data_IF_523318180709
#
_entry.id   IF_523318180709
#
_cell.length_a   1.000
_cell.length_b   1.000
_cell.length_c   1.000
_cell.angle_alpha   90.00
_cell.angle_beta   90.00
_cell.angle_gamma   90.00
#
_symmetry.space_group_name_H-M   'P 1'
#
loop_
_entity.id
_entity.type
_entity.pdbx_description
1 polymer ?
#
# COMPACT_ATOMS: atom_id res chain seq x y z
N UNK A 1 10.65 8.85 7.23
CA UNK A 1 11.15 7.96 8.64
C UNK A 1 12.45 7.75 7.48
N UNK A 2 13.02 8.10 6.88
CA UNK A 2 14.07 8.27 5.68
C UNK A 2 15.47 8.38 6.91
N UNK A 3 15.51 9.15 7.67
CA UNK A 3 16.73 9.67 8.85
C UNK A 3 16.49 8.50 9.36
N UNK A 4 15.82 7.89 10.02
CA UNK A 4 16.18 6.93 10.90
C UNK A 4 16.39 5.35 10.52
N UNK A 5 16.87 5.39 9.31
CA UNK A 5 17.14 4.21 7.88
C UNK A 5 18.41 3.45 8.83
N UNK A 6 18.52 2.45 8.76
CA UNK A 6 18.18 1.18 8.80
C UNK A 6 17.20 1.01 10.14
N UNK A 7 15.57 0.82 9.91
CA UNK A 7 14.88 0.29 10.69
C UNK A 7 14.99 -1.04 11.38
N UNK A 8 14.90 -1.58 12.83
CA UNK A 8 14.91 -2.84 12.71
C UNK A 8 14.03 -3.18 13.85
N UNK A 9 13.09 -4.30 13.80
CA UNK A 9 11.67 -4.70 14.59
C UNK A 9 12.28 -5.80 15.46
N UNK A 10 12.35 -5.58 16.64
CA UNK A 10 12.34 -7.27 17.48
C UNK A 10 11.30 -7.66 18.17
N UNK A 11 10.63 -8.67 17.86
CA UNK A 11 9.60 -8.72 18.45
C UNK A 11 10.21 -10.38 19.30
N UNK A 12 9.14 -10.64 20.09
CA UNK A 12 9.01 -11.87 21.07
C UNK A 12 7.48 -12.35 21.07
N UNK A 13 7.47 -13.11 19.81
CA UNK A 13 6.28 -13.76 19.86
C UNK A 13 5.64 -12.70 18.47
N UNK A 14 4.22 -12.15 19.02
CA UNK A 14 3.49 -11.06 18.80
C UNK A 14 3.78 -9.41 18.88
N UNK A 15 4.51 -9.53 20.23
CA UNK A 15 5.00 -8.26 20.80
C UNK A 15 6.52 -7.85 20.06
N UNK A 16 5.87 -6.40 20.19
CA UNK A 16 7.19 -5.82 19.79
C UNK A 16 7.87 -5.62 21.05
N UNK A 17 9.15 -6.01 21.00
CA UNK A 17 10.16 -5.80 21.87
C UNK A 17 11.09 -4.36 22.00
N UNK A 18 11.36 -4.37 20.75
CA UNK A 18 12.37 -3.11 20.47
C UNK A 18 11.92 -2.63 18.86
N UNK A 19 12.60 -1.06 18.73
CA UNK A 19 12.71 -1.02 17.42
C UNK A 19 13.85 -0.51 17.75
N UNK A 20 14.59 -0.51 16.89
CA UNK A 20 15.78 0.07 16.64
C UNK A 20 16.18 0.60 15.36
N UNK A 21 16.97 2.03 15.15
CA UNK A 21 17.18 3.05 14.18
C UNK A 21 18.12 3.19 13.84
N UNK A 22 18.81 3.56 12.41
CA UNK A 22 20.00 4.08 12.04
C UNK A 22 21.19 2.47 12.40
N UNK A 23 20.45 1.25 12.26
CA UNK A 23 21.46 0.25 12.50
C UNK A 23 22.18 -0.09 11.32
N UNK A 24 23.36 -0.05 11.41
CA UNK A 24 24.58 -0.40 10.46
C UNK A 24 24.92 -1.94 10.46
N UNK A 25 26.12 -2.53 9.58
CA UNK A 25 26.11 -4.12 9.86
C UNK A 25 27.18 -4.56 11.09
N UNK A 26 27.80 -3.21 11.61
CA UNK A 26 28.67 -3.21 12.88
C UNK A 26 27.79 -3.60 14.08
N UNK A 27 26.80 -3.63 14.08
CA UNK A 27 25.40 -3.47 15.05
C UNK A 27 25.25 -4.65 15.50
N UNK A 28 25.19 -6.07 14.29
CA UNK A 28 24.81 -7.19 14.21
C UNK A 28 24.78 -7.73 15.59
N UNK A 29 26.18 -8.02 16.12
CA UNK A 29 26.42 -8.36 17.50
C UNK A 29 26.24 -8.01 18.31
N UNK A 30 26.00 -6.55 18.43
CA UNK A 30 24.88 -6.33 19.75
C UNK A 30 23.75 -6.54 19.77
N UNK A 31 22.71 -6.83 18.79
CA UNK A 31 21.23 -7.15 18.12
C UNK A 31 21.04 -8.52 19.00
N UNK A 32 22.23 -9.41 17.95
CA UNK A 32 22.50 -10.74 18.60
C UNK A 32 22.66 -11.18 20.32
N UNK A 33 23.36 -10.45 20.62
CA UNK A 33 23.65 -10.63 22.27
C UNK A 33 22.35 -10.21 22.94
N UNK A 34 21.67 -9.10 22.50
CA UNK A 34 20.31 -8.49 23.33
C UNK A 34 19.24 -9.62 22.72
N UNK A 35 19.20 -10.21 21.59
CA UNK A 35 18.35 -11.52 21.35
C UNK A 35 18.20 -12.75 22.81
N UNK A 36 19.92 -13.09 22.48
CA UNK A 36 20.02 -14.25 23.80
C UNK A 36 19.78 -13.70 25.34
N UNK A 37 20.11 -12.49 25.64
CA UNK A 37 20.64 -11.91 26.66
C UNK A 37 18.90 -11.56 27.38
N UNK A 38 18.10 -10.62 26.56
CA UNK A 38 17.29 -9.56 27.12
C UNK A 38 17.53 -8.40 27.62
N UNK A 39 19.13 -8.20 27.43
CA UNK A 39 19.89 -6.89 28.44
C UNK A 39 19.19 -5.32 27.24
N UNK A 40 18.88 -5.07 27.31
CA UNK A 40 18.09 -3.36 26.68
C UNK A 40 19.33 -2.71 26.77
N UNK A 41 20.39 -2.93 27.81
CA UNK A 41 21.73 -2.10 27.71
C UNK A 41 22.24 -2.11 26.41
N UNK A 42 22.75 -3.55 25.91
CA UNK A 42 23.00 -3.66 24.91
C UNK A 42 23.23 -2.85 23.72
N UNK A 43 21.61 -2.34 23.18
CA UNK A 43 20.78 -2.05 22.05
C UNK A 43 20.31 -0.39 22.43
N UNK A 44 20.87 -0.23 23.83
CA UNK A 44 20.26 1.41 24.11
C UNK A 44 20.72 2.43 23.27
N UNK A 45 21.58 2.80 22.56
CA UNK A 45 22.06 3.79 21.83
C UNK A 45 21.56 3.71 20.20
N UNK A 46 20.51 2.05 19.79
CA UNK A 46 19.78 2.30 18.63
C UNK A 46 18.68 2.20 18.81
N UNK A 47 18.16 2.14 19.98
CA UNK A 47 16.74 2.56 20.24
C UNK A 47 16.19 3.89 20.11
N UNK A 48 14.77 3.33 19.15
CA UNK A 48 14.27 4.82 18.64
C UNK A 48 14.25 6.10 20.23
N UNK A 49 14.47 7.30 19.80
CA UNK A 49 14.62 8.03 21.05
C UNK A 49 13.05 8.24 20.93
N UNK A 50 13.04 9.34 22.41
CA UNK A 50 11.41 9.21 22.65
C UNK A 50 11.30 10.78 22.16
N UNK A 51 11.75 11.45 21.47
CA UNK A 51 11.17 12.32 20.93
C UNK A 51 10.71 12.25 19.24
N UNK A 52 11.47 11.16 18.64
CA UNK A 52 11.23 10.66 17.54
C UNK A 52 10.07 9.89 17.43
N UNK A 53 10.05 9.31 18.38
CA UNK A 53 8.52 8.08 19.11
C UNK A 53 7.37 9.00 19.33
N UNK A 54 7.54 10.21 19.78
CA UNK A 54 6.87 11.04 20.33
C UNK A 54 6.15 12.07 18.49
N UNK A 55 7.02 12.06 18.20
CA UNK A 55 6.71 13.24 16.68
C UNK A 55 6.16 11.87 15.79
N UNK A 56 6.67 10.64 15.53
CA UNK A 56 5.73 9.51 14.72
C UNK A 56 4.12 9.19 15.79
N UNK A 57 4.19 9.32 16.92
CA UNK A 57 3.01 8.58 17.76
C UNK A 57 1.75 10.09 16.80
N UNK A 58 2.45 11.25 17.25
CA UNK A 58 1.30 12.37 16.66
C UNK A 58 0.91 12.31 15.35
N UNK A 59 1.32 11.62 14.21
CA UNK A 59 0.95 11.59 12.97
C UNK A 59 -0.30 10.29 13.05
N UNK A 60 -1.36 11.14 12.59
CA UNK A 60 -2.72 10.39 12.22
C UNK A 60 -2.51 9.93 10.56
N UNK A 61 -1.89 8.52 10.19
CA UNK A 61 -1.86 8.23 8.96
C UNK A 61 -2.99 7.60 8.72
N UNK A 62 -3.51 7.86 7.04
CA UNK A 62 -4.31 7.00 6.39
C UNK A 62 -4.00 6.40 5.49
N UNK A 63 -3.55 6.77 4.15
CA UNK A 63 -2.75 6.38 2.99
C UNK A 63 -1.73 5.47 3.65
N UNK A 64 -0.93 5.91 4.57
CA UNK A 64 0.35 5.22 5.00
C UNK A 64 0.15 4.37 6.27
N UNK A 65 -0.89 3.71 6.43
CA UNK A 65 -2.10 3.00 7.49
C UNK A 65 -0.80 1.77 8.02
N UNK A 66 -0.34 1.04 6.72
CA UNK A 66 0.02 -0.16 6.93
C UNK A 66 1.76 0.30 6.84
N UNK A 67 2.31 1.49 6.43
CA UNK A 67 3.39 1.35 6.66
C UNK A 67 4.52 1.32 8.11
N UNK A 68 5.56 0.58 8.11
CA UNK A 68 6.03 0.01 9.53
C UNK A 68 5.26 -1.10 10.22
N UNK A 69 4.27 -1.16 9.67
CA UNK A 69 2.98 -2.04 10.95
C UNK A 69 2.99 -3.63 9.24
N UNK A 70 2.42 -3.52 8.40
CA UNK A 70 2.45 -4.77 7.49
C UNK A 70 3.69 -5.11 6.69
N UNK A 71 4.07 -6.65 6.58
CA UNK A 71 5.20 -6.92 5.65
C UNK A 71 4.64 -6.55 4.18
N UNK A 72 5.40 -5.74 3.48
CA UNK A 72 5.50 -5.15 1.92
C UNK A 72 5.26 -6.62 1.34
N UNK A 73 6.08 -7.46 1.41
CA UNK A 73 6.11 -8.59 0.86
C UNK A 73 5.28 -9.57 1.18
N UNK A 74 4.80 -9.48 1.80
CA UNK A 74 3.67 -10.79 2.24
C UNK A 74 2.32 -10.35 2.56
N UNK A 75 1.42 -11.32 1.57
CA UNK A 75 -0.22 -10.52 1.09
C UNK A 75 -0.96 -11.17 2.37
N UNK A 76 -0.51 -12.96 3.17
CA UNK A 76 -0.62 -13.33 4.46
C UNK A 76 -1.05 -11.86 5.29
N UNK A 77 -0.04 -11.40 6.06
CA UNK A 77 0.57 -10.02 6.70
C UNK A 77 -0.52 -9.18 6.10
N UNK A 78 -1.01 -8.70 4.89
CA UNK A 78 -1.67 -7.99 4.76
C UNK A 78 -3.29 -8.20 5.38
N UNK A 79 -3.18 -9.64 4.70
CA UNK A 79 -4.90 -10.06 5.10
C UNK A 79 -5.17 -10.57 6.73
N UNK A 80 -4.35 -10.43 7.36
CA UNK A 80 -3.88 -10.94 9.20
C UNK A 80 -4.52 -9.17 9.12
N UNK A 81 -4.25 -7.99 8.79
CA UNK A 81 -4.24 -6.22 9.14
C UNK A 81 -5.76 -6.39 8.50
N UNK A 82 -6.64 -7.17 7.79
CA UNK A 82 -8.17 -6.53 7.38
C UNK A 82 -8.04 -6.34 5.80
N UNK A 83 -6.68 -6.33 4.96
CA UNK A 83 -6.50 -6.59 3.77
C UNK A 83 -7.72 -7.69 3.28
N UNK A 84 -8.12 -6.94 1.72
CA UNK A 84 -9.10 -7.35 1.13
C UNK A 84 -10.25 -8.07 1.54
N UNK A 85 -10.87 -7.58 2.89
CA UNK A 85 -12.34 -7.17 3.44
C UNK A 85 -12.78 -6.54 2.46
N UNK A 86 -12.19 -5.23 2.36
CA UNK A 86 -13.40 -3.96 1.39
C UNK A 86 -13.70 -4.73 0.49
N UNK A 87 -12.77 -5.39 -0.51
CA UNK A 87 -13.28 -6.11 -1.77
C UNK A 87 -14.17 -7.09 -1.72
N UNK A 88 -14.11 -8.24 -0.60
CA UNK A 88 -14.79 -9.18 -0.39
C UNK A 88 -16.48 -8.76 -0.53
N UNK A 89 -16.37 -7.64 0.53
CA UNK A 89 -17.52 -7.39 1.08
C UNK A 89 -18.58 -6.52 -0.09
N UNK A 90 -17.68 -5.58 -0.89
CA UNK A 90 -18.30 -4.89 -2.20
C UNK A 90 -18.81 -5.71 -3.16
N UNK A 91 -18.06 -7.26 -3.55
CA UNK A 91 -18.32 -7.99 -4.31
C UNK A 91 -19.46 -8.95 -4.07
N UNK A 92 -19.63 -9.17 -2.99
CA UNK A 92 -20.57 -10.23 -2.39
C UNK A 92 -21.82 -9.38 -2.01
N UNK A 93 -21.71 -7.60 -1.78
CA UNK A 93 -23.10 -7.18 -1.37
C UNK A 93 -23.17 -5.51 -2.04
N UNK A 94 -22.73 -5.32 -2.86
CA UNK A 94 -22.53 -3.93 -3.71
C UNK A 94 -22.70 -3.76 -4.75
N UNK A 95 -23.59 -3.08 -5.46
CA UNK A 95 -22.94 -2.46 -6.91
C UNK A 95 -22.21 -1.54 -6.89
N UNK A 96 -22.13 -1.88 -8.60
CA UNK A 96 -21.22 -0.38 -8.73
C UNK A 96 -21.49 1.01 -8.28
N UNK A 97 -22.63 1.05 -9.03
CA UNK A 97 -22.92 2.39 -8.15
C UNK A 97 -23.18 2.46 -6.88
N UNK A 98 -23.88 1.95 -6.10
CA UNK A 98 -23.16 1.49 -4.52
C UNK A 98 -22.23 1.91 -3.91
N UNK A 99 -21.25 1.43 -4.71
CA UNK A 99 -19.59 1.94 -4.28
C UNK A 99 -19.28 2.86 -4.49
N UNK A 100 -19.97 3.36 -5.97
CA UNK A 100 -19.69 5.23 -5.87
C UNK A 100 -20.38 6.32 -5.14
N UNK A 101 -21.50 6.09 -4.06
CA UNK A 101 -22.53 6.67 -3.54
C UNK A 101 -21.90 6.56 -2.32
N UNK A 102 -21.13 5.18 -1.69
CA UNK A 102 -20.28 5.43 -0.46
C UNK A 102 -19.25 6.24 -0.95
N UNK A 103 -18.40 6.61 -2.07
CA UNK A 103 -16.86 7.41 -2.04
C UNK A 103 -17.89 8.32 -2.29
N UNK A 104 -19.19 8.99 -2.76
CA UNK A 104 -19.51 10.26 -2.35
C UNK A 104 -20.40 10.75 -0.93
N UNK A 105 -20.51 9.77 -0.35
CA UNK A 105 -20.54 9.95 1.45
C UNK A 105 -19.25 9.97 1.90
N UNK A 106 -18.28 9.68 1.54
CA UNK A 106 -16.89 9.51 2.36
C UNK A 106 -16.28 10.80 2.08
N UNK A 107 -16.95 11.63 1.10
CA UNK A 107 -16.23 12.94 0.83
C UNK A 107 -14.69 13.01 0.28
N UNK A 108 -14.55 11.79 -0.29
CA UNK A 108 -12.97 11.04 -0.67
C UNK A 108 -12.95 12.32 -1.94
N UNK A 109 -11.56 13.30 -2.19
CA UNK A 109 -11.10 13.69 -3.03
C UNK A 109 -9.68 13.73 -3.01
N UNK A 110 -9.70 14.33 -4.45
CA UNK A 110 -8.31 14.29 -4.71
C UNK A 110 -6.95 15.03 -3.98
N UNK A 111 -5.94 14.38 -3.94
CA UNK A 111 -4.65 14.75 -2.78
C UNK A 111 -3.74 15.60 -4.00
N UNK A 112 -4.14 15.92 -5.77
CA UNK A 112 -2.79 16.52 -5.78
C UNK A 112 -3.14 17.60 -6.13
N UNK A 113 -3.47 18.29 -5.25
CA UNK A 113 -4.11 20.21 -4.57
C UNK A 113 -5.03 20.62 -5.29
N UNK A 114 -6.00 20.27 -6.15
CA UNK A 114 -7.13 20.92 -7.01
C UNK A 114 -8.46 20.19 -5.92
N UNK A 115 -8.03 19.02 -4.72
CA UNK A 115 -9.22 18.98 -4.61
C UNK A 115 -10.53 17.94 -4.84
N UNK A 116 -10.77 17.59 -6.28
CA UNK A 116 -11.30 16.87 -6.83
C UNK A 116 -12.25 16.06 -6.37
N UNK A 117 -13.66 16.12 -6.43
CA UNK A 117 -14.36 14.55 -6.18
C UNK A 117 -14.39 13.52 -6.72
N UNK A 118 -13.80 12.59 -5.95
CA UNK A 118 -13.27 11.29 -6.69
C UNK A 118 -14.81 10.61 -7.03
N UNK A 119 -15.53 10.47 -6.44
CA UNK A 119 -16.36 9.82 -7.02
C UNK A 119 -17.59 10.68 -8.05
N UNK A 120 -17.51 11.79 -8.11
CA UNK A 120 -17.81 12.20 -9.80
C UNK A 120 -16.93 11.79 -10.78
N UNK A 121 -15.56 11.76 -10.86
CA UNK A 121 -14.47 10.83 -11.91
C UNK A 121 -15.31 9.84 -11.92
N UNK A 122 -15.09 9.14 -11.00
CA UNK A 122 -15.80 7.72 -11.47
C UNK A 122 -16.95 7.44 -11.75
N UNK A 123 -18.31 8.07 -11.37
CA UNK A 123 -19.86 7.66 -11.93
C UNK A 123 -19.37 8.21 -13.39
N UNK A 124 -19.12 9.47 -14.05
CA UNK A 124 -18.40 9.85 -14.95
C UNK A 124 -17.58 9.03 -16.44
N UNK A 125 -16.76 8.00 -15.47
CA UNK A 125 -15.97 7.10 -16.57
C UNK A 125 -17.36 5.93 -16.66
N UNK A 126 -17.90 5.66 -15.47
CA UNK A 126 -18.83 4.60 -15.75
C UNK A 126 -19.64 4.60 -16.12
N UNK A 127 -20.35 6.01 -17.17
CA UNK A 127 -21.46 6.48 -17.50
C UNK A 127 -21.08 6.88 -18.99
N UNK A 128 -19.93 7.18 -19.45
CA UNK A 128 -18.86 7.17 -20.27
C UNK A 128 -19.53 5.67 -21.33
N UNK A 129 -19.94 6.00 -22.68
CA UNK A 129 -20.41 4.91 -23.64
C UNK A 129 -18.65 4.12 -24.58
N UNK A 130 -19.26 2.85 -24.49
CA UNK A 130 -17.69 1.92 -24.91
C UNK A 130 -17.44 0.76 -24.27
N UNK A 131 -17.29 -0.20 -25.20
CA UNK A 131 -17.58 -1.35 -23.89
C UNK A 131 -15.88 -1.83 -23.27
N UNK A 132 -15.47 -0.97 -23.54
CA UNK A 132 -13.79 -1.10 -22.83
C UNK A 132 -13.21 -0.09 -21.84
N UNK A 133 -13.21 -0.02 -20.81
CA UNK A 133 -12.55 0.95 -19.93
C UNK A 133 -11.27 0.34 -18.77
N UNK A 134 -10.59 1.31 -18.89
CA UNK A 134 -8.98 1.21 -18.02
C UNK A 134 -9.24 1.69 -16.77
N UNK A 135 -8.48 1.26 -16.18
CA UNK A 135 -7.75 1.95 -14.87
C UNK A 135 -6.57 1.93 -14.82
N UNK A 136 -6.49 3.42 -14.65
CA UNK A 136 -4.76 4.02 -14.25
C UNK A 136 -4.69 4.63 -13.34
N UNK A 137 -3.31 4.06 -12.55
CA UNK A 137 -2.44 4.27 -11.79
C UNK A 137 -1.44 5.25 -12.29
N UNK A 138 -1.63 6.49 -11.64
CA UNK A 138 -0.45 7.10 -12.11
C UNK A 138 0.22 7.40 -11.23
N UNK A 139 1.63 6.84 -11.13
CA UNK A 139 2.34 6.29 -10.09
C UNK A 139 3.88 6.98 -10.41
N UNK A 140 3.54 8.21 -11.44
CA UNK A 140 5.02 8.92 -11.83
C UNK A 140 4.83 10.32 -10.55
N UNK A 141 5.78 10.11 -10.23
CA UNK A 141 6.27 11.14 -8.82
C UNK A 141 7.40 12.03 -9.65
N UNK A 142 7.19 12.77 -10.52
CA UNK A 142 7.99 13.34 -11.00
C UNK A 142 8.75 14.78 -9.77
N UNK A 143 7.83 15.29 -9.47
CA UNK A 143 8.24 16.45 -8.37
C UNK A 143 9.61 16.25 -7.68
N UNK A 144 10.73 16.62 -7.97
CA UNK A 144 11.94 16.74 -7.26
C UNK A 144 12.15 16.63 -5.67
N UNK A 145 12.38 15.97 -4.79
CA UNK A 145 11.83 15.42 -3.36
C UNK A 145 10.74 15.36 -3.05
N UNK A 146 9.73 14.68 -4.14
CA UNK A 146 8.07 14.07 -3.30
C UNK A 146 8.57 12.40 -3.46
N UNK A 147 8.05 11.96 -2.47
CA UNK A 147 7.99 10.08 -2.24
C UNK A 147 7.02 9.90 -1.39
N UNK A 148 5.53 10.52 -1.53
CA UNK A 148 4.19 10.14 -1.28
C UNK A 148 3.97 8.67 -2.13
N UNK A 149 4.00 8.90 -2.89
CA UNK A 149 3.58 7.91 -3.99
C UNK A 149 4.45 6.41 -3.97
N UNK A 150 6.28 6.77 -3.89
CA UNK A 150 6.98 5.73 -3.35
C UNK A 150 6.47 5.25 -2.35
N UNK A 151 6.39 5.61 -1.35
CA UNK A 151 6.57 5.54 0.29
C UNK A 151 5.52 4.26 -0.05
N UNK A 152 4.01 4.60 -0.50
CA UNK A 152 2.69 3.90 -0.47
C UNK A 152 3.07 2.46 -0.90
N UNK A 153 4.08 2.31 -2.32
CA UNK A 153 3.73 1.29 -3.48
C UNK A 153 4.77 0.36 -2.83
N UNK A 154 6.11 0.58 -1.87
CA UNK A 154 7.42 0.31 -1.24
C UNK A 154 6.48 -0.40 0.30
N UNK A 155 5.65 0.31 0.67
CA UNK A 155 5.80 -0.13 2.23
C UNK A 155 4.28 -0.70 2.00
N UNK A 156 3.16 -0.85 1.24
CA UNK A 156 1.75 -1.33 1.38
C UNK A 156 1.09 -1.54 -0.26
N UNK A 157 1.98 -2.40 -0.95
CA UNK A 157 1.43 -2.27 -2.13
C UNK A 157 0.21 -3.45 -2.50
N UNK A 158 -0.49 -3.56 -1.54
CA UNK A 158 -1.69 -4.60 -1.65
C UNK A 158 -2.42 -3.72 -1.16
N UNK A 159 -2.46 -2.51 -0.23
CA UNK A 159 -3.56 -1.19 -0.36
C UNK A 159 -3.96 -0.86 -1.58
N UNK A 160 -2.57 -0.57 -2.54
CA UNK A 160 -3.04 0.21 -3.76
C UNK A 160 -3.83 -0.81 -4.70
N UNK A 161 -3.36 -2.48 -4.97
CA UNK A 161 -4.08 -2.81 -5.66
C UNK A 161 -5.29 -3.27 -5.36
N UNK A 162 -5.91 -3.62 -3.74
CA UNK A 162 -7.18 -3.35 -3.41
C UNK A 162 -7.82 -2.51 -3.67
N UNK A 163 -7.39 -1.18 -3.19
CA UNK A 163 -8.09 0.48 -4.14
C UNK A 163 -8.74 0.30 -5.31
N UNK A 164 -7.50 0.01 -6.20
CA UNK A 164 -7.45 -0.39 -7.63
C UNK A 164 -8.78 -1.41 -8.08
N UNK A 165 -8.52 -2.48 -7.28
CA UNK A 165 -9.73 -3.31 -7.45
C UNK A 165 -11.06 -2.88 -7.31
N UNK A 166 -11.35 -2.05 -6.13
CA UNK A 166 -12.74 -1.55 -6.16
C UNK A 166 -12.51 -0.37 -7.00
N UNK A 167 -12.05 0.27 -7.33
CA UNK A 167 -12.16 1.05 -8.74
C UNK A 167 -12.60 0.89 -10.00
N UNK A 168 -11.69 -0.60 -9.92
CA UNK A 168 -11.99 -1.22 -11.53
C UNK A 168 -13.72 -1.69 -11.24
N UNK A 169 -14.12 -2.10 -10.48
CA UNK A 169 -15.51 -2.85 -10.19
C UNK A 169 -16.13 -1.37 -10.44
N UNK A 170 -16.02 -0.23 -9.93
CA UNK A 170 -16.97 0.51 -9.75
C UNK A 170 -17.30 1.37 -11.16
N UNK A 171 -16.00 1.50 -11.98
CA UNK A 171 -16.37 2.31 -13.17
C UNK A 171 -16.35 1.16 -13.76
N UNK A 172 -16.66 -0.49 -14.03
CA UNK A 172 -16.32 -1.29 -14.72
C UNK A 172 -14.98 -1.70 -16.26
N UNK A 173 -13.64 -1.40 -15.27
CA UNK A 173 -12.57 -1.40 -16.18
C UNK A 173 -12.52 -2.74 -15.64
N UNK A 174 -12.06 -3.56 -16.86
CA UNK A 174 -11.56 -5.11 -16.93
C UNK A 174 -9.60 -5.16 -16.99
N UNK A 175 -9.37 -4.01 -17.17
CA UNK A 175 -7.55 -3.87 -17.06
C UNK A 175 -7.48 -2.47 -16.04
N UNK A 176 -6.72 -2.74 -15.34
CA UNK A 176 -5.75 -1.75 -14.38
C UNK A 176 -4.46 -1.56 -14.57
N UNK A 177 -3.80 -0.17 -14.67
CA UNK A 177 -2.61 -0.23 -15.07
C UNK A 177 -1.96 0.88 -14.35
N UNK A 178 -0.74 0.11 -13.57
CA UNK A 178 0.28 1.09 -12.82
C UNK A 178 1.42 1.83 -14.09
N UNK A 179 1.07 2.71 -13.84
CA UNK A 179 2.92 3.50 -14.45
C UNK A 179 3.00 4.00 -13.73
N UNK A 180 4.60 3.37 -13.37
CA UNK A 180 5.12 3.74 -12.42
C UNK A 180 6.62 4.27 -12.88
N UNK A 181 7.45 5.14 -12.12
CA UNK A 181 8.60 5.77 -12.42
C UNK A 181 9.86 4.81 -12.58
N UNK A 182 10.55 4.19 -13.75
CA UNK A 182 11.57 3.23 -13.97
C UNK A 182 12.74 3.87 -12.58
N UNK A 183 12.93 4.92 -11.96
CA UNK A 183 13.57 5.01 -11.36
C UNK A 183 13.13 4.36 -9.75
N UNK A 184 12.14 3.74 -9.36
CA UNK A 184 11.92 3.32 -8.28
C UNK A 184 11.76 1.43 -8.50
N UNK A 185 12.75 1.49 -8.56
CA UNK A 185 13.19 0.15 -8.86
C UNK A 185 12.41 -0.97 -7.65
N UNK A 186 12.55 -0.87 -6.41
CA UNK A 186 12.28 -1.27 -5.23
C UNK A 186 10.49 -1.08 -5.20
N UNK A 187 9.94 -0.13 -5.79
CA UNK A 187 8.55 -0.29 -5.71
C UNK A 187 8.34 -1.16 -6.88
N UNK A 188 9.14 -1.12 -7.93
CA UNK A 188 8.51 -1.63 -9.28
C UNK A 188 8.46 -3.41 -8.60
N UNK A 189 9.69 -3.80 -8.11
CA UNK A 189 9.68 -4.94 -7.40
C UNK A 189 8.92 -5.57 -6.60
N UNK A 190 8.44 -4.74 -5.42
CA UNK A 190 7.71 -5.02 -4.67
C UNK A 190 5.70 -5.18 -4.73
N UNK A 191 5.80 -4.16 -6.36
CA UNK A 191 4.35 -4.19 -6.80
C UNK A 191 4.38 -5.49 -7.61
N UNK A 192 5.35 -6.13 -8.45
CA UNK A 192 5.37 -6.96 -9.15
C UNK A 192 4.92 -8.31 -8.35
N UNK A 193 5.74 -8.62 -6.92
CA UNK A 193 5.31 -9.63 -6.35
C UNK A 193 4.18 -9.69 -5.19
N UNK A 194 3.56 -8.62 -4.76
CA UNK A 194 1.91 -8.39 -4.59
C UNK A 194 1.20 -8.55 -5.64
N UNK A 195 1.24 -8.46 -7.21
CA UNK A 195 0.65 -8.89 -8.00
C UNK A 195 0.46 -10.11 -8.34
N UNK A 196 1.37 -10.78 -8.14
CA UNK A 196 1.49 -12.18 -8.72
C UNK A 196 0.82 -12.72 -7.54
N UNK A 197 1.53 -12.35 -6.24
CA UNK A 197 0.60 -13.08 -5.12
C UNK A 197 -1.20 -13.07 -5.10
N UNK A 198 -1.73 -11.67 -5.44
CA UNK A 198 -2.73 -11.25 -5.40
C UNK A 198 -3.35 -11.78 -6.83
N UNK A 199 -2.85 -12.49 -7.70
CA UNK A 199 -3.17 -13.63 -9.06
C UNK A 199 -3.59 -15.24 -7.91
N UNK A 200 -1.99 -15.21 -7.41
CA UNK A 200 -2.33 -16.89 -6.51
C UNK A 200 -3.62 -16.74 -5.30
N UNK A 201 -3.96 -15.98 -4.88
CA UNK A 201 -5.10 -16.05 -4.19
C UNK A 201 -6.28 -15.51 -5.25
N UNK A 202 -6.57 -15.42 -6.28
CA UNK A 202 -7.46 -14.94 -7.09
C UNK A 202 -8.21 -13.60 -6.45
N UNK A 203 -7.44 -12.78 -5.91
CA UNK A 203 -7.61 -11.22 -5.61
C UNK A 203 -7.86 -10.50 -7.41
N UNK A 204 -6.68 -11.12 -7.94
CA UNK A 204 -7.24 -10.72 -9.83
C UNK A 204 -7.00 -11.88 -10.53
N UNK A 205 -7.68 -11.56 -11.46
CA UNK A 205 -7.56 -12.77 -13.16
C UNK A 205 -9.47 -12.56 -13.12
N UNK A 206 -9.77 -13.78 -13.80
CA UNK A 206 -10.77 -14.08 -13.59
C UNK A 206 -12.26 -14.45 -12.76
N UNK A 207 -13.59 -13.67 -12.64
CA UNK A 207 -14.31 -13.93 -11.47
C UNK A 207 -13.24 -13.78 -10.62
N UNK A 208 -13.16 -12.60 -9.90
CA UNK A 208 -12.77 -12.44 -8.64
C UNK A 208 -13.63 -13.28 -7.52
N UNK A 209 -13.30 -13.54 -6.70
CA UNK A 209 -13.67 -14.28 -5.48
C UNK A 209 -15.07 -14.87 -5.47
N UNK A 210 -15.35 -15.29 -6.50
CA UNK A 210 -16.31 -15.96 -7.15
C UNK A 210 -17.31 -15.02 -7.67
N UNK A 211 -17.01 -13.65 -8.42
CA UNK A 211 -17.79 -13.24 -8.58
C UNK A 211 -17.53 -13.08 -10.07
N UNK A 212 -18.45 -12.22 -11.11
CA UNK A 212 -18.97 -11.36 -12.03
C UNK A 212 -17.66 -10.68 -12.66
N UNK A 213 -17.39 -10.38 -11.95
CA UNK A 213 -16.13 -8.95 -11.64
C UNK A 213 -14.38 -9.69 -12.09
N UNK A 214 -13.82 -9.44 -13.49
CA UNK A 214 -12.50 -10.02 -13.77
C UNK A 214 -11.94 -8.73 -13.60
N UNK A 215 -10.61 -8.78 -13.52
CA UNK A 215 -9.70 -7.55 -13.81
C UNK A 215 -8.19 -8.04 -14.30
N UNK A 216 -7.72 -7.50 -15.27
CA UNK A 216 -5.78 -7.90 -15.51
C UNK A 216 -5.58 -6.74 -14.94
N UNK A 217 -3.94 -6.94 -14.08
CA UNK A 217 -3.14 -5.94 -13.60
C UNK A 217 -1.66 -6.01 -14.53
N UNK A 218 -1.40 -4.84 -14.58
CA UNK A 218 -0.05 -4.40 -15.88
C UNK A 218 0.61 -3.26 -15.25
N UNK A 219 2.08 -3.67 -15.28
CA UNK A 219 2.68 -2.73 -14.65
C UNK A 219 3.05 -1.99 -15.82
N UNK A 220 3.43 -0.70 -16.19
CA UNK A 220 4.17 0.43 -16.94
C UNK A 220 5.50 1.19 -16.49
N UNK A 221 6.46 0.71 -16.70
CA UNK A 221 7.41 1.38 -15.90
C UNK A 221 7.62 2.73 -16.97
N UNK A 222 7.63 3.83 -16.77
CA UNK A 222 7.71 5.18 -17.49
C UNK A 222 9.46 5.52 -16.96
N UNK A 223 9.90 6.22 -18.06
CA UNK A 223 11.53 6.68 -18.09
C UNK A 223 11.21 8.43 -18.16
N UNK A 224 11.90 9.74 -17.27
CA UNK A 224 12.26 10.60 -17.79
C UNK A 224 10.75 11.25 -17.71
N UNK A 225 9.53 12.16 -16.61
CA UNK A 225 8.83 13.07 -17.00
C UNK A 225 9.28 14.25 -16.40
#
# INVERSE_FOLDING_TARGET
>A
MGFLETIFYIYNGDALTARLVKVSPDDVDKIISFTESGNMSQISSLVISNEDKGFLEKQTRIALRGCGITEPESIEDYEKHGGYTALSKILKTMTPEQVIEEIKISGLAGRGGAGFPTWFKWNAARQSAGDEKYLLCKADEGDPGAFMDRAVIESDPHALIEGMLIAAYAIGAKEAIVYVRAEYPLAIKRLRNAIEQAVEKGYIGENILSSDFSCKFRIKAGAGA
#
